data_IF_854452078142
#
_entry.id   IF_854452078142
#
_cell.length_a   1.000
_cell.length_b   1.000
_cell.length_c   1.000
_cell.angle_alpha   90.00
_cell.angle_beta   90.00
_cell.angle_gamma   90.00
#
_symmetry.space_group_name_H-M   'P 1'
#
loop_
_entity.id
_entity.type
_entity.pdbx_description
1 polymer ?
#
# COMPACT_ATOMS: atom_id res chain seq x y z
N UNK A 1 -14.82 -11.11 36.08
CA UNK A 1 -14.58 -10.00 35.01
C UNK A 1 -14.23 -10.39 33.89
N UNK A 2 -14.27 -10.80 33.21
CA UNK A 2 -13.71 -11.41 32.03
C UNK A 2 -14.04 -12.18 30.92
N UNK A 3 -14.03 -11.54 29.74
CA UNK A 3 -14.21 -12.08 28.93
C UNK A 3 -13.77 -11.38 27.34
N UNK A 4 -12.58 -11.71 26.36
CA UNK A 4 -12.59 -13.14 25.96
C UNK A 4 -14.15 -12.84 25.06
N UNK A 5 -13.77 -12.78 24.18
CA UNK A 5 -14.34 -13.20 22.68
C UNK A 5 -13.35 -12.86 21.00
N UNK A 6 -12.16 -13.41 20.53
CA UNK A 6 -12.48 -13.78 19.33
C UNK A 6 -13.19 -13.94 18.26
N UNK A 7 -12.33 -13.49 16.93
CA UNK A 7 -11.96 -13.57 15.73
C UNK A 7 -13.61 -14.43 15.39
N UNK A 8 -14.00 -13.61 14.07
CA UNK A 8 -14.86 -13.61 13.06
C UNK A 8 -14.37 -13.75 11.76
N UNK A 9 -13.49 -14.81 10.87
CA UNK A 9 -12.79 -14.77 9.63
C UNK A 9 -14.37 -13.33 8.48
N UNK A 10 -13.55 -13.14 8.29
CA UNK A 10 -14.20 -12.38 6.66
C UNK A 10 -13.28 -12.79 5.86
N UNK A 11 -12.91 -14.06 5.41
CA UNK A 11 -12.39 -14.39 4.22
C UNK A 11 -13.59 -14.83 3.40
N UNK A 12 -12.99 -13.47 2.01
CA UNK A 12 -14.60 -13.87 0.93
C UNK A 12 -13.98 -12.75 -0.17
N UNK A 13 -13.38 -11.87 0.24
CA UNK A 13 -13.32 -10.60 -1.04
C UNK A 13 -12.08 -9.84 -1.19
N UNK A 14 -10.61 -9.92 -0.51
CA UNK A 14 -9.25 -9.41 -0.99
C UNK A 14 -8.53 -10.04 -2.16
N UNK A 15 -9.17 -11.12 -2.23
CA UNK A 15 -9.03 -11.78 -3.87
C UNK A 15 -9.01 -10.74 -5.35
N UNK A 16 -10.34 -9.84 -5.18
CA UNK A 16 -10.22 -9.26 -6.67
C UNK A 16 -10.09 -7.85 -6.22
N UNK A 17 -9.42 -7.22 -5.16
CA UNK A 17 -9.27 -6.25 -4.98
C UNK A 17 -7.94 -6.21 -5.57
N UNK A 18 -6.49 -6.79 -5.69
CA UNK A 18 -5.61 -6.67 -5.87
C UNK A 18 -5.09 -6.51 -7.08
N UNK A 19 -6.65 -6.95 -8.27
CA UNK A 19 -6.12 -6.91 -9.48
C UNK A 19 -6.55 -5.57 -10.25
N UNK A 20 -7.53 -4.65 -9.41
CA UNK A 20 -7.43 -2.93 -10.66
C UNK A 20 -6.31 -2.53 -9.67
N UNK A 21 -5.68 -2.28 -9.29
CA UNK A 21 -4.47 -1.35 -8.75
C UNK A 21 -3.58 -1.37 -9.78
N UNK A 22 -3.41 -2.37 -10.50
CA UNK A 22 -1.84 -2.76 -11.24
C UNK A 22 -1.59 -1.92 -12.36
N UNK A 23 -2.26 -0.58 -12.26
CA UNK A 23 -1.71 0.60 -13.70
C UNK A 23 -2.33 1.59 -13.12
N UNK A 24 -1.69 2.30 -12.13
CA UNK A 24 -1.58 3.74 -12.03
C UNK A 24 -0.53 4.46 -12.14
N UNK A 25 -0.40 4.85 -13.36
CA UNK A 25 0.76 5.95 -13.31
C UNK A 25 0.33 7.25 -12.65
N UNK A 26 1.56 7.41 -11.61
CA UNK A 26 0.85 8.64 -10.39
C UNK A 26 0.45 10.06 -11.54
N UNK A 27 -0.42 10.63 -11.61
CA UNK A 27 -0.42 11.82 -12.45
C UNK A 27 0.50 12.92 -11.53
N UNK A 28 1.52 12.95 -12.50
CA UNK A 28 2.30 14.18 -12.20
C UNK A 28 1.66 15.31 -12.42
N UNK A 29 1.73 16.26 -11.68
CA UNK A 29 1.21 17.61 -12.05
C UNK A 29 1.62 18.15 -13.39
N UNK A 30 1.07 17.66 -14.38
CA UNK A 30 0.90 18.36 -16.20
C UNK A 30 -0.05 17.98 -16.44
N UNK A 31 -0.74 18.66 -17.31
CA UNK A 31 -2.42 18.76 -18.14
C UNK A 31 -3.03 17.70 -17.53
N UNK A 32 -4.01 17.40 -17.99
CA UNK A 32 -5.55 16.49 -17.98
C UNK A 32 -5.20 15.90 -19.07
N UNK A 33 -5.59 14.88 -19.46
CA UNK A 33 -6.19 13.62 -20.04
C UNK A 33 -6.82 13.00 -19.31
N UNK A 34 -7.96 13.46 -19.49
CA UNK A 34 -9.64 12.04 -18.78
C UNK A 34 -9.46 11.36 -19.87
N UNK A 35 -9.01 9.90 -19.49
CA UNK A 35 -9.26 8.52 -20.66
C UNK A 35 -10.51 7.74 -19.26
N UNK A 36 -11.84 7.79 -19.25
CA UNK A 36 -12.54 7.34 -18.53
C UNK A 36 -12.30 6.43 -19.17
N UNK A 37 -11.73 5.10 -18.28
CA UNK A 37 -12.07 3.49 -18.55
C UNK A 37 -13.64 2.79 -18.48
N UNK A 38 -14.52 2.60 -19.24
CA UNK A 38 -15.61 2.66 -18.98
C UNK A 38 -16.10 0.92 -18.04
N UNK A 39 -16.25 1.44 -16.62
CA UNK A 39 -17.05 0.27 -15.84
C UNK A 39 -18.37 -0.64 -16.82
N UNK A 40 -17.77 -2.12 -16.97
CA UNK A 40 -18.79 -2.92 -17.61
C UNK A 40 -20.01 -3.34 -16.85
N UNK A 41 -21.10 -2.57 -17.40
CA UNK A 41 -22.27 -3.43 -17.06
C UNK A 41 -22.28 -4.90 -16.72
N UNK A 42 -23.52 -4.85 -15.10
CA UNK A 42 -23.96 -6.45 -14.90
C UNK A 42 -25.19 -6.80 -15.04
N UNK A 43 -25.32 -7.93 -16.40
CA UNK A 43 -26.56 -8.17 -16.91
C UNK A 43 -25.60 -9.78 -17.12
N UNK A 44 -26.53 -10.78 -17.02
CA UNK A 44 -26.78 -11.98 -16.34
C UNK A 44 -27.03 -12.70 -17.99
N UNK A 45 -26.06 -13.97 -18.27
CA UNK A 45 -26.14 -14.53 -19.43
C UNK A 45 -25.24 -15.10 -19.60
N UNK A 46 -25.67 -16.85 -20.03
CA UNK A 46 -24.23 -17.93 -20.64
C UNK A 46 -24.34 -17.78 -21.97
N UNK A 47 -22.90 -18.07 -21.94
CA UNK A 47 -22.18 -19.04 -23.29
C UNK A 47 -20.98 -19.16 -23.18
N UNK A 48 -20.86 -20.37 -22.99
CA UNK A 48 -19.41 -21.22 -23.56
C UNK A 48 -18.22 -20.61 -24.62
N UNK A 49 -16.94 -20.60 -24.12
CA UNK A 49 -15.79 -22.02 -24.79
C UNK A 49 -14.74 -20.77 -24.70
N UNK A 50 -13.88 -20.94 -24.48
CA UNK A 50 -11.90 -21.15 -24.90
C UNK A 50 -11.01 -20.27 -24.49
N UNK A 51 -9.78 -20.55 -24.17
CA UNK A 51 -8.87 -20.17 -23.63
C UNK A 51 -8.54 -18.89 -22.64
N UNK A 52 -7.56 -19.10 -21.63
CA UNK A 52 -6.33 -20.26 -21.41
C UNK A 52 -5.74 -19.39 -20.17
N UNK A 53 -4.86 -20.23 -19.38
CA UNK A 53 -4.11 -19.96 -18.31
C UNK A 53 -4.68 -20.12 -17.01
N UNK A 54 -4.99 -21.16 -15.92
CA UNK A 54 -4.25 -21.67 -14.87
C UNK A 54 -2.90 -22.26 -15.14
N UNK A 55 -1.59 -21.77 -14.43
CA UNK A 55 -0.68 -22.30 -14.10
C UNK A 55 -0.66 -22.04 -12.79
N UNK A 56 -0.74 -23.68 -12.10
CA UNK A 56 -0.31 -24.04 -10.69
C UNK A 56 -0.65 -25.70 -10.36
N UNK A 57 -1.64 -26.15 -11.09
CA UNK A 57 -2.25 -27.41 -10.47
C UNK A 57 -2.07 -28.72 -11.56
N UNK A 58 -1.46 -28.17 -12.66
CA UNK A 58 -1.06 -28.88 -13.83
C UNK A 58 0.29 -30.19 -14.12
N UNK A 59 1.32 -29.73 -13.00
CA UNK A 59 2.31 -30.85 -12.42
C UNK A 59 2.63 -32.60 -12.01
N UNK A 60 1.48 -32.57 -11.09
CA UNK A 60 1.41 -33.52 -10.51
C UNK A 60 0.39 -34.50 -11.62
N UNK A 61 -0.39 -34.35 -12.17
CA UNK A 61 -0.83 -35.88 -13.29
C UNK A 61 0.31 -36.08 -14.62
N UNK A 62 1.16 -35.42 -14.76
CA UNK A 62 1.99 -35.98 -15.62
C UNK A 62 3.15 -36.51 -15.28
N UNK A 63 3.17 -37.08 -14.07
CA UNK A 63 4.13 -37.55 -13.52
C UNK A 63 3.97 -38.76 -13.50
N UNK A 64 2.48 -39.29 -13.21
CA UNK A 64 2.16 -40.51 -13.28
C UNK A 64 1.77 -41.79 -14.59
N UNK A 65 1.71 -40.91 -15.19
CA UNK A 65 1.46 -41.00 -17.18
C UNK A 65 2.76 -42.00 -17.36
N UNK A 66 3.89 -40.91 -17.28
CA UNK A 66 5.15 -40.93 -17.73
C UNK A 66 6.20 -42.36 -17.09
N UNK A 67 5.90 -42.67 -15.58
CA UNK A 67 6.53 -43.70 -15.02
C UNK A 67 5.51 -45.28 -15.21
N UNK A 68 4.29 -45.11 -15.92
CA UNK A 68 3.85 -46.36 -16.47
C UNK A 68 4.65 -47.06 -17.34
N UNK A 69 4.59 -46.08 -18.34
CA UNK A 69 5.46 -46.88 -19.92
C UNK A 69 7.01 -46.58 -19.91
N UNK A 70 8.04 -46.68 -18.51
CA UNK A 70 9.59 -46.48 -18.19
C UNK A 70 9.55 -48.14 -17.75
N UNK A 71 10.68 -48.82 -18.60
CA UNK A 71 11.48 -50.07 -18.08
C UNK A 71 11.80 -50.13 -16.47
N UNK A 72 11.49 -51.61 -16.23
CA UNK A 72 11.41 -51.93 -14.82
C UNK A 72 12.76 -51.54 -14.01
N UNK A 73 13.56 -51.74 -14.66
CA UNK A 73 15.45 -51.01 -14.12
C UNK A 73 15.14 -49.49 -14.10
N UNK A 74 14.91 -48.98 -15.18
CA UNK A 74 14.98 -47.42 -14.74
C UNK A 74 13.81 -46.50 -13.75
N UNK A 75 12.77 -47.78 -13.14
CA UNK A 75 11.82 -47.26 -12.40
C UNK A 75 12.75 -47.69 -10.74
N UNK A 76 13.12 -48.46 -10.94
CA UNK A 76 13.75 -49.08 -9.54
C UNK A 76 15.28 -47.48 -9.10
N UNK A 77 15.99 -47.27 -10.16
CA UNK A 77 16.66 -46.31 -10.75
C UNK A 77 15.86 -44.73 -10.40
N UNK A 78 15.33 -44.23 -10.15
CA UNK A 78 13.97 -43.55 -9.86
C UNK A 78 13.91 -43.15 -8.60
N UNK A 79 12.83 -44.83 -8.19
CA UNK A 79 13.17 -44.94 -6.90
C UNK A 79 14.48 -44.89 -5.68
N UNK A 80 15.32 -45.07 -6.31
CA UNK A 80 16.50 -44.69 -5.08
C UNK A 80 16.45 -43.49 -5.24
N UNK A 81 16.77 -42.90 -6.35
CA UNK A 81 16.72 -41.25 -6.26
C UNK A 81 16.11 -40.42 -5.46
N UNK A 82 14.44 -40.98 -5.51
CA UNK A 82 14.04 -40.18 -4.70
C UNK A 82 13.80 -40.48 -3.04
N UNK A 83 14.43 -41.54 -2.56
CA UNK A 83 14.69 -41.69 -1.24
C UNK A 83 16.27 -41.17 -0.96
N UNK A 84 17.39 -40.44 -1.37
CA UNK A 84 18.35 -39.73 -1.14
C UNK A 84 18.55 -38.51 -1.54
N UNK A 85 17.42 -37.91 -2.09
CA UNK A 85 17.22 -36.31 -1.94
C UNK A 85 16.15 -36.07 -1.45
N UNK A 86 15.95 -35.85 -0.69
CA UNK A 86 14.81 -34.44 0.16
C UNK A 86 15.54 -33.32 -0.55
N UNK A 87 14.48 -32.79 -1.63
CA UNK A 87 15.00 -31.74 -2.43
C UNK A 87 14.16 -30.57 -1.94
N UNK A 88 14.91 -30.21 -0.32
CA UNK A 88 14.81 -28.98 0.28
C UNK A 88 14.68 -27.82 -0.87
N UNK A 89 13.88 -27.13 -1.13
CA UNK A 89 13.98 -26.46 -2.30
C UNK A 89 13.93 -25.14 -0.51
N UNK A 90 15.44 -24.27 -1.19
CA UNK A 90 15.19 -23.09 0.09
C UNK A 90 14.26 -22.32 -0.49
N UNK A 91 13.10 -22.21 0.89
CA UNK A 91 12.60 -21.22 1.04
C UNK A 91 13.38 -19.71 0.46
N UNK A 92 13.21 -19.26 -0.66
CA UNK A 92 14.00 -18.02 -1.14
C UNK A 92 12.97 -17.18 0.36
N UNK A 93 13.29 -16.90 1.62
CA UNK A 93 12.55 -15.95 2.29
C UNK A 93 12.52 -14.26 1.49
N UNK A 94 11.53 -13.87 1.34
CA UNK A 94 11.25 -12.55 0.11
C UNK A 94 12.40 -11.65 1.41
N UNK A 95 12.53 -10.98 0.51
CA UNK A 95 13.81 -9.65 0.88
C UNK A 95 13.24 -9.00 2.13
N UNK A 96 13.78 -8.30 3.01
CA UNK A 96 13.29 -7.56 4.74
C UNK A 96 13.33 -6.53 3.47
N UNK A 97 12.65 -5.89 3.93
CA UNK A 97 12.63 -4.16 3.95
C UNK A 97 13.26 -3.18 4.23
N UNK A 98 14.23 -2.36 3.53
CA UNK A 98 15.38 -1.54 4.27
C UNK A 98 14.83 0.05 4.41
N UNK A 99 13.93 -0.68 6.28
CA UNK A 99 13.33 0.39 6.97
C UNK A 99 14.12 1.45 7.53
N UNK A 100 14.99 1.80 7.61
CA UNK A 100 15.75 2.46 8.26
C UNK A 100 16.49 3.24 6.73
N UNK A 101 16.35 3.28 5.58
CA UNK A 101 16.93 3.68 4.49
C UNK A 101 15.74 4.27 3.95
N UNK A 102 14.57 3.56 4.26
CA UNK A 102 13.02 4.48 3.84
C UNK A 102 12.60 5.30 4.59
N UNK A 103 12.82 5.51 5.93
CA UNK A 103 12.45 6.18 6.97
C UNK A 103 13.82 7.36 6.45
N UNK A 104 14.86 7.19 6.63
CA UNK A 104 15.58 8.62 6.62
C UNK A 104 15.34 9.22 5.23
N UNK A 105 15.15 8.59 4.34
CA UNK A 105 14.80 9.37 3.09
C UNK A 105 13.82 9.68 3.21
N UNK A 106 13.16 10.31 4.02
CA UNK A 106 11.81 11.19 4.35
C UNK A 106 12.07 12.21 4.37
N UNK A 107 13.22 12.86 4.98
CA UNK A 107 13.44 13.80 5.42
C UNK A 107 13.82 14.66 4.67
N UNK A 108 13.45 15.79 5.03
CA UNK A 108 13.73 17.14 3.44
C UNK A 108 12.24 17.65 3.46
N UNK A 109 12.18 17.95 2.05
CA UNK A 109 11.17 18.88 1.50
C UNK A 109 10.43 18.43 0.30
N UNK A 110 9.50 17.92 0.01
CA UNK A 110 8.61 17.75 -1.29
C UNK A 110 7.55 18.43 -1.90
N UNK A 111 7.69 18.67 -2.90
CA UNK A 111 7.00 19.03 -3.90
C UNK A 111 5.67 17.61 -3.88
N UNK A 112 4.11 18.62 -3.30
CA UNK A 112 2.93 17.85 -2.89
C UNK A 112 2.32 17.99 -3.92
N UNK A 113 1.82 16.69 -4.88
CA UNK A 113 0.62 17.13 -5.80
C UNK A 113 0.08 15.75 -5.40
N UNK A 114 -1.72 15.90 -5.43
CA UNK A 114 -2.50 15.43 -4.97
C UNK A 114 -4.07 15.28 -5.54
N UNK A 115 -4.58 14.28 -5.92
CA UNK A 115 -5.31 14.23 -6.76
C UNK A 115 -7.17 13.66 -5.43
N UNK A 116 -8.12 14.58 -5.71
CA UNK A 116 -9.14 14.16 -4.65
C UNK A 116 -10.19 13.75 -5.45
N UNK A 117 -11.13 12.71 -4.74
CA UNK A 117 -12.50 12.34 -5.34
C UNK A 117 -12.93 12.15 -4.47
N UNK A 118 -14.51 12.21 -3.97
CA UNK A 118 -15.59 12.15 -3.40
C UNK A 118 -16.59 11.48 -4.28
N UNK A 119 -17.24 10.40 -3.15
CA UNK A 119 -18.04 10.05 -3.60
C UNK A 119 -19.30 10.25 -2.99
N UNK A 120 -19.52 11.29 -2.00
CA UNK A 120 -20.22 12.08 -1.47
C UNK A 120 -20.88 13.15 -2.00
N UNK A 121 -21.86 13.58 -2.54
CA UNK A 121 -22.31 14.73 -3.09
C UNK A 121 -21.80 16.31 -1.75
N UNK A 122 -21.28 16.82 -2.39
CA UNK A 122 -21.24 18.31 -2.06
C UNK A 122 -19.66 18.21 -1.34
N UNK A 123 -19.42 17.17 -1.28
CA UNK A 123 -17.85 17.29 -0.89
C UNK A 123 -17.04 17.36 -1.58
N UNK A 124 -15.55 17.91 -1.34
CA UNK A 124 -14.62 18.63 -2.56
C UNK A 124 -13.79 17.30 -3.39
N UNK A 125 -14.08 17.17 -4.75
CA UNK A 125 -13.33 17.16 -5.51
C UNK A 125 -12.34 17.72 -6.28
N UNK A 126 -10.74 17.50 -6.56
CA UNK A 126 -10.16 18.53 -6.87
C UNK A 126 -8.61 18.03 -7.07
N UNK A 127 -7.94 18.79 -6.90
CA UNK A 127 -6.34 19.01 -7.01
C UNK A 127 -5.82 19.59 -6.19
N UNK A 128 -5.12 18.87 -5.20
CA UNK A 128 -3.93 19.43 -3.90
C UNK A 128 -2.92 20.13 -4.46
N UNK A 129 -2.40 21.11 -4.82
CA UNK A 129 -0.79 21.28 -4.77
C UNK A 129 -0.08 22.28 -3.43
N UNK A 130 1.02 21.60 -3.38
CA UNK A 130 1.30 22.46 -2.47
C UNK A 130 2.90 21.44 -1.90
N UNK A 131 3.29 21.85 -0.58
CA UNK A 131 4.73 21.43 -0.34
C UNK A 131 4.49 20.43 1.00
N UNK A 132 5.23 19.51 1.16
CA UNK A 132 5.18 18.73 2.54
C UNK A 132 7.07 18.48 3.03
N UNK A 133 6.98 18.87 4.27
CA UNK A 133 8.40 18.68 5.18
C UNK A 133 8.44 17.55 6.52
N UNK A 134 9.29 17.15 6.42
CA UNK A 134 9.82 15.60 7.51
C UNK A 134 11.34 16.57 8.10
N UNK A 135 11.18 17.36 9.06
CA UNK A 135 11.98 17.36 9.77
C UNK A 135 12.30 16.84 11.21
N UNK A 136 13.64 16.69 11.35
CA UNK A 136 14.04 15.95 12.97
C UNK A 136 12.69 16.34 14.09
N UNK A 137 12.35 14.92 14.80
CA UNK A 137 11.52 15.45 15.99
C UNK A 137 11.56 14.69 17.25
N UNK A 138 11.86 15.13 18.40
CA UNK A 138 12.06 14.47 19.68
C UNK A 138 11.44 13.64 20.47
N UNK A 139 10.01 13.34 19.69
CA UNK A 139 8.72 12.61 20.57
C UNK A 139 9.32 11.22 20.96
N UNK A 140 10.04 10.58 19.71
CA UNK A 140 10.49 9.28 20.18
C UNK A 140 12.07 9.28 20.13
N UNK A 141 13.19 10.32 20.50
CA UNK A 141 14.31 10.36 20.92
C UNK A 141 14.60 10.76 18.86
N UNK A 142 15.93 10.19 18.72
CA UNK A 142 16.57 10.00 16.75
C UNK A 142 15.53 9.70 16.36
N UNK A 143 14.72 9.12 15.88
CA UNK A 143 13.82 8.20 15.58
C UNK A 143 12.74 8.49 14.91
N UNK A 144 12.06 10.15 15.13
CA UNK A 144 10.62 10.33 14.48
C UNK A 144 11.23 11.81 13.83
N UNK A 145 10.25 11.95 12.76
CA UNK A 145 10.06 12.71 11.73
C UNK A 145 8.85 13.70 11.89
N UNK A 146 8.88 14.83 12.60
CA UNK A 146 7.38 15.58 11.92
C UNK A 146 7.24 15.92 10.91
N UNK A 147 6.24 15.38 10.21
CA UNK A 147 5.53 15.41 9.30
C UNK A 147 4.81 17.00 9.01
N UNK A 148 4.81 18.13 8.15
CA UNK A 148 4.01 19.18 7.84
C UNK A 148 3.54 19.05 6.83
N UNK A 149 2.75 19.21 5.98
CA UNK A 149 2.16 19.50 4.45
C UNK A 149 1.44 21.18 5.01
N UNK A 150 1.43 21.79 3.90
CA UNK A 150 0.76 23.37 3.50
C UNK A 150 0.27 23.38 1.90
N UNK A 151 -1.02 23.72 1.57
CA UNK A 151 -1.06 23.87 0.05
C UNK A 151 -2.62 24.37 0.09
N UNK A 152 -3.01 24.27 -1.29
CA UNK A 152 -4.12 24.62 -1.47
C UNK A 152 -4.81 23.24 -2.58
N UNK A 153 -6.38 23.22 -2.04
CA UNK A 153 -6.96 22.45 -3.06
C UNK A 153 -8.00 23.24 -3.46
N UNK A 154 -7.70 22.80 -5.33
CA UNK A 154 -8.53 23.50 -5.99
C UNK A 154 -9.63 22.67 -6.49
N UNK A 155 -10.97 23.14 -6.37
CA UNK A 155 -11.67 21.98 -6.66
C UNK A 155 -12.35 22.42 -8.06
N UNK A 156 -12.87 21.26 -8.67
CA UNK A 156 -13.80 20.81 -9.48
C UNK A 156 -14.39 22.05 -9.92
N UNK A 157 -15.38 22.96 -9.25
CA UNK A 157 -16.38 24.36 -9.51
C UNK A 157 -15.16 25.61 -9.20
N UNK A 158 -13.89 25.47 -9.32
CA UNK A 158 -12.94 26.23 -8.96
C UNK A 158 -12.60 26.87 -7.53
N UNK A 159 -13.41 26.36 -6.45
CA UNK A 159 -12.76 26.82 -4.88
C UNK A 159 -11.64 26.56 -4.71
N UNK A 160 -10.82 27.61 -4.02
CA UNK A 160 -9.93 27.26 -3.29
C UNK A 160 -10.02 27.03 -2.09
N UNK A 161 -9.34 25.95 -1.57
CA UNK A 161 -9.57 25.71 -0.06
C UNK A 161 -7.89 25.99 0.52
N UNK A 162 -7.50 25.95 1.20
CA UNK A 162 -6.31 26.21 1.84
C UNK A 162 -6.19 25.07 2.86
N UNK A 163 -5.17 23.87 3.01
CA UNK A 163 -5.38 22.92 3.68
C UNK A 163 -4.12 22.76 4.33
N UNK A 164 -3.69 22.25 5.89
CA UNK A 164 -2.42 21.91 6.22
C UNK A 164 -2.77 20.85 7.10
N UNK A 165 -1.90 19.85 7.48
CA UNK A 165 -1.66 18.65 8.13
C UNK A 165 -0.69 18.43 8.98
N UNK A 166 -0.58 17.46 10.28
CA UNK A 166 0.83 17.31 10.88
C UNK A 166 0.30 15.87 11.33
N UNK A 167 1.82 15.37 10.99
CA UNK A 167 2.12 13.72 11.50
C UNK A 167 3.54 13.76 12.59
N UNK A 168 3.52 12.70 12.99
CA UNK A 168 4.95 12.16 13.49
C UNK A 168 5.00 10.81 12.76
N UNK A 169 6.28 10.77 12.61
CA UNK A 169 6.36 9.32 11.86
C UNK A 169 8.01 8.66 12.45
N UNK A 170 7.57 7.93 13.16
CA UNK A 170 8.60 6.76 14.18
C UNK A 170 8.72 6.12 13.37
N UNK A 171 10.47 6.17 13.58
CA UNK A 171 11.12 4.54 13.13
C UNK A 171 10.82 3.45 14.12
N UNK A 172 10.98 2.79 14.38
CA UNK A 172 11.51 1.56 15.75
C UNK A 172 12.09 0.24 14.91
N UNK A 173 13.83 0.08 15.32
CA UNK A 173 14.52 -0.51 15.37
C UNK A 173 13.91 -2.00 15.54
N UNK A 174 13.92 -1.77 17.03
CA UNK A 174 13.46 -3.41 17.60
C UNK A 174 12.00 -3.93 17.40
N UNK A 175 11.35 -3.07 16.95
CA UNK A 175 10.13 -3.57 16.25
C UNK A 175 10.25 -3.96 15.06
N UNK A 176 10.78 -3.42 14.33
CA UNK A 176 11.12 -3.42 12.63
C UNK A 176 10.31 -3.03 12.22
N UNK A 177 9.61 -1.98 12.76
CA UNK A 177 8.06 -1.06 12.00
C UNK A 177 8.87 0.20 12.08
N UNK A 178 7.89 1.31 10.74
CA UNK A 178 7.79 2.46 10.61
C UNK A 178 6.38 2.91 11.06
N UNK A 179 5.78 3.83 11.79
CA UNK A 179 4.30 4.00 12.32
C UNK A 179 4.66 5.61 11.94
N UNK A 180 2.86 5.63 12.25
CA UNK A 180 2.64 7.09 11.32
C UNK A 180 1.64 7.35 12.98
N UNK A 181 1.94 8.79 13.69
CA UNK A 181 1.47 9.33 14.84
C UNK A 181 0.37 10.16 14.61
N UNK A 182 -0.60 10.56 15.28
CA UNK A 182 -1.21 12.19 15.14
C UNK A 182 -0.73 12.98 16.26
N UNK A 183 -0.92 14.05 16.01
CA UNK A 183 -0.34 15.49 17.04
C UNK A 183 -1.48 15.91 17.42
N UNK A 184 -1.27 16.61 18.57
CA UNK A 184 -2.19 17.39 19.75
C UNK A 184 -2.74 18.31 18.57
N UNK A 185 -3.59 18.68 18.18
CA UNK A 185 -4.04 19.96 18.10
C UNK A 185 -5.40 20.71 19.37
N UNK A 186 -5.69 21.98 19.62
CA UNK A 186 -3.81 22.97 19.06
C UNK A 186 -3.04 22.35 19.62
N UNK A 187 -1.73 22.68 19.06
CA UNK A 187 -0.24 22.33 19.60
C UNK A 187 -0.28 22.93 21.00
N UNK A 188 0.35 21.97 21.91
CA UNK A 188 0.73 22.57 23.23
C UNK A 188 2.02 23.69 23.13
N UNK A 189 2.18 24.72 24.52
CA UNK A 189 2.96 25.71 24.93
C UNK A 189 4.58 25.31 24.17
N UNK A 190 5.03 24.18 24.25
CA UNK A 190 6.25 23.57 23.99
C UNK A 190 6.73 23.22 22.53
N UNK A 191 5.43 22.89 21.70
CA UNK A 191 5.72 22.68 20.10
C UNK A 191 4.84 21.35 19.80
N UNK A 192 4.81 20.59 18.75
CA UNK A 192 3.99 19.37 18.05
C UNK A 192 4.07 18.20 19.48
N UNK A 193 2.95 17.57 19.55
CA UNK A 193 3.30 16.78 20.95
C UNK A 193 2.44 15.66 20.00
N UNK A 194 3.11 14.58 20.74
CA UNK A 194 2.39 13.17 19.80
C UNK A 194 0.96 12.85 20.84
N UNK A 195 -0.22 12.50 20.00
CA UNK A 195 -1.20 12.14 20.30
C UNK A 195 -0.94 10.74 20.77
N UNK A 196 -2.07 10.44 19.35
CA UNK A 196 -2.25 8.55 19.25
C UNK A 196 -1.70 8.05 17.92
N UNK A 197 -1.62 6.50 18.00
CA UNK A 197 -1.28 5.91 16.99
C UNK A 197 -2.25 6.15 15.83
N UNK A 198 -2.05 6.34 14.42
CA UNK A 198 -2.93 6.79 13.11
C UNK A 198 -2.24 4.88 12.91
N UNK A 199 -1.63 4.99 12.01
CA UNK A 199 -1.56 3.14 10.97
C UNK A 199 0.07 2.90 11.54
N UNK A 200 0.22 1.18 11.11
CA UNK A 200 1.66 1.04 11.12
C UNK A 200 2.14 1.03 9.89
N UNK A 201 3.14 0.50 9.24
CA UNK A 201 3.87 0.16 7.83
C UNK A 201 3.83 -1.21 7.62
N UNK A 202 3.26 -2.25 6.95
CA UNK A 202 2.93 -3.45 6.89
C UNK A 202 3.90 -3.36 5.58
N UNK A 203 4.79 -3.92 5.24
CA UNK A 203 5.27 -3.84 3.89
C UNK A 203 5.61 -5.36 3.04
N UNK A 204 5.45 -4.89 1.57
CA UNK A 204 5.83 -6.30 0.56
C UNK A 204 6.50 -5.62 -0.05
N UNK A 205 7.06 -6.60 -1.09
CA UNK A 205 7.78 -6.65 -2.33
C UNK A 205 6.61 -6.58 -3.60
N UNK A 206 6.22 -5.81 -4.66
CA UNK A 206 5.70 -5.78 -5.64
C UNK A 206 6.79 -5.55 -7.17
N UNK A 207 7.04 -6.33 -8.11
CA UNK A 207 7.24 -5.60 -9.17
C UNK A 207 8.56 -5.02 -9.10
N UNK A 208 9.52 -5.93 -7.87
CA UNK A 208 10.98 -4.95 -7.14
C UNK A 208 10.89 -3.51 -6.71
N UNK A 209 9.11 -3.02 -6.29
CA UNK A 209 9.06 -2.01 -5.66
C UNK A 209 8.78 -2.69 -4.37
N UNK A 210 8.94 -1.66 -3.15
CA UNK A 210 8.86 -1.61 -2.06
C UNK A 210 7.34 -0.97 -1.89
N UNK A 211 6.44 -1.71 -1.07
CA UNK A 211 4.73 -0.98 -0.91
C UNK A 211 4.61 -1.09 0.02
N UNK A 212 4.13 -0.52 0.83
CA UNK A 212 2.99 -0.52 2.37
C UNK A 212 1.90 -0.27 2.57
N UNK A 213 1.28 -1.22 3.21
CA UNK A 213 0.04 -1.02 3.97
C UNK A 213 -0.15 0.04 5.26
N UNK A 214 -1.18 0.40 5.59
CA UNK A 214 -1.58 0.63 6.85
C UNK A 214 -3.22 0.83 6.85
N UNK A 215 -3.98 0.77 8.09
CA UNK A 215 -4.93 1.16 8.25
C UNK A 215 -5.67 1.45 9.34
N UNK A 216 -6.61 2.23 9.40
CA UNK A 216 -7.12 3.81 10.77
C UNK A 216 -8.54 3.29 10.82
N UNK A 217 -9.10 3.27 11.76
CA UNK A 217 -10.64 3.17 11.84
C UNK A 217 -10.48 4.20 12.76
N UNK A 218 -11.18 5.68 11.91
CA UNK A 218 -10.98 7.27 12.36
C UNK A 218 -12.83 6.93 12.85
N UNK A 219 -13.22 7.16 14.49
CA UNK A 219 -14.73 7.01 14.78
C UNK A 219 -15.41 5.98 13.48
N UNK A 220 -16.22 6.25 12.89
CA UNK A 220 -16.85 5.66 11.67
C UNK A 220 -16.09 5.35 10.44
N UNK A 221 -15.28 6.23 10.62
CA UNK A 221 -14.49 6.47 8.32
C UNK A 221 -13.54 5.29 9.04
N UNK A 222 -13.18 4.35 7.91
CA UNK A 222 -12.22 3.31 7.51
C UNK A 222 -11.23 4.01 6.72
N UNK A 223 -10.21 4.14 6.71
CA UNK A 223 -8.86 4.39 6.20
C UNK A 223 -8.08 3.01 6.16
N UNK A 224 -7.77 3.67 4.62
CA UNK A 224 -6.50 2.61 4.29
C UNK A 224 -5.37 3.42 3.41
N UNK A 225 -4.44 2.76 3.74
CA UNK A 225 -3.09 3.72 3.35
C UNK A 225 -2.16 2.69 2.15
N UNK A 226 -1.72 3.27 1.31
CA UNK A 226 -1.02 2.25 0.26
C UNK A 226 -0.19 3.57 0.08
N UNK A 227 0.84 3.28 0.61
CA UNK A 227 2.39 3.62 0.22
C UNK A 227 3.60 2.46 -1.27
N UNK A 228 3.71 3.29 -2.01
CA UNK A 228 4.76 3.27 -2.73
C UNK A 228 6.36 3.83 -2.99
N UNK A 229 7.33 3.13 -2.38
CA UNK A 229 8.54 3.53 -2.36
C UNK A 229 9.39 2.98 -3.70
N UNK A 230 10.02 4.48 -4.21
CA UNK A 230 10.72 4.30 -5.33
C UNK A 230 12.00 4.34 -5.32
N UNK A 231 12.85 3.22 -4.85
CA UNK A 231 13.93 3.38 -4.35
C UNK A 231 14.82 2.45 -5.61
N UNK A 232 15.25 3.77 -6.04
CA UNK A 232 16.37 3.28 -7.33
C UNK A 232 17.96 3.89 -6.74
N UNK A 233 18.38 4.69 -6.67
CA UNK A 233 19.84 5.24 -6.49
C UNK A 233 19.04 5.73 -4.79
N UNK A 234 18.42 6.67 -4.76
CA UNK A 234 17.64 7.37 -3.27
C UNK A 234 16.27 7.55 -3.98
N UNK A 235 15.23 7.86 -2.95
CA UNK A 235 14.38 7.85 -3.01
C UNK A 235 13.64 9.42 -3.16
N UNK A 236 13.67 9.70 -4.35
CA UNK A 236 13.40 10.98 -5.54
C UNK A 236 11.80 11.07 -5.74
N UNK A 237 11.05 9.93 -5.42
CA UNK A 237 10.01 10.21 -6.00
C UNK A 237 8.54 9.14 -4.91
N UNK A 238 7.93 9.25 -4.36
CA UNK A 238 6.99 8.19 -3.79
C UNK A 238 5.60 8.49 -3.66
N UNK A 239 4.97 7.58 -4.06
CA UNK A 239 3.11 7.62 -3.64
C UNK A 239 2.78 7.21 -2.11
N UNK A 240 1.38 8.19 -1.98
CA UNK A 240 0.42 7.90 -0.77
C UNK A 240 -0.84 7.69 -1.53
N UNK A 241 -1.56 6.62 -1.31
CA UNK A 241 -3.14 7.01 -1.79
C UNK A 241 -4.06 6.49 -0.84
N UNK A 242 -5.00 6.96 -0.41
CA UNK A 242 -5.92 6.90 0.87
C UNK A 242 -7.30 6.76 -0.05
N UNK A 243 -7.73 4.98 0.26
CA UNK A 243 -9.15 4.92 0.39
C UNK A 243 -9.73 5.31 1.89
N UNK A 244 -11.09 6.11 1.58
CA UNK A 244 -11.33 6.34 2.85
C UNK A 244 -13.08 6.25 2.64
N UNK A 245 -13.57 5.00 3.28
CA UNK A 245 -15.11 4.49 3.19
C UNK A 245 -15.85 4.96 4.99
N UNK A 246 -16.34 5.47 4.93
CA UNK A 246 -17.65 5.56 6.25
C UNK A 246 -18.93 6.54 6.42
N UNK A 247 -20.17 6.94 6.85
CA UNK A 247 -20.68 7.50 6.57
C UNK A 247 -20.48 8.86 6.49
N UNK A 248 -19.26 9.64 6.82
CA UNK A 248 -19.16 11.25 6.78
C UNK A 248 -17.95 11.10 5.61
N UNK A 249 -17.64 10.27 5.56
CA UNK A 249 -16.56 10.59 4.00
C UNK A 249 -16.19 9.02 3.54
N UNK A 250 -16.31 9.47 2.11
CA UNK A 250 -16.43 8.47 0.85
C UNK A 250 -15.27 9.07 -0.11
N UNK A 251 -14.46 8.68 -0.13
CA UNK A 251 -13.32 9.56 -0.82
C UNK A 251 -11.87 8.44 -1.38
N UNK A 252 -11.24 8.37 -2.45
CA UNK A 252 -9.97 8.01 -2.70
C UNK A 252 -9.24 9.43 -2.76
N UNK A 253 -7.99 9.30 -2.04
CA UNK A 253 -7.09 10.74 -2.28
C UNK A 253 -5.71 9.81 -2.95
N UNK A 254 -4.89 10.56 -3.80
CA UNK A 254 -3.95 9.73 -4.47
C UNK A 254 -2.69 10.92 -4.39
N UNK A 255 -1.81 10.85 -3.70
CA UNK A 255 -0.48 11.96 -3.27
C UNK A 255 0.27 11.38 -3.98
N UNK A 256 1.42 12.02 -4.85
CA UNK A 256 2.51 12.48 -4.90
C UNK A 256 3.47 12.75 -4.65
N UNK A 257 4.62 12.49 -4.00
CA UNK A 257 5.63 13.88 -3.27
C UNK A 257 6.85 13.25 -4.27
N UNK A 258 7.69 14.97 -4.47
CA UNK A 258 8.55 15.09 -5.45
C UNK A 258 9.72 15.45 -4.53
N UNK A 259 10.88 15.17 -4.58
CA UNK A 259 11.79 15.82 -4.23
C UNK A 259 12.10 17.31 -5.28
N UNK A 260 12.20 18.58 -4.44
CA UNK A 260 12.16 19.33 -4.83
C UNK A 260 13.80 19.69 -5.20
N UNK A 261 14.41 19.98 -6.81
CA UNK A 261 15.43 20.02 -7.22
C UNK A 261 16.39 20.91 -6.77
#
# INVERSE_FOLDING_TARGET
>A
MFHFLRSFLILGTFGKFCQLFHATKYKSCGVAQVTQLPMPDYQAGLWSIMHGMLCARTRSLNLYAALSEMDPSARLAVYHVSKTHTFSMPLIEPPMPPLETIFKSFAGTWKLCRSLTSALPGFPSGTFTGTATFKPHNAFGASSLLYHETGELVTEQGYKLLANRKYIYRFSPDDEKISIWFVKEPAPEGGEEVDYLFHELEFSLLEERWIAKGDHLCEKDMYWAFYDFRMEDSMKKWGLRYKVKGPQKDYLSDSAYERIA
#
